data_IF_025572338722
#
_entry.id   IF_025572338722
#
_cell.length_a   1.000
_cell.length_b   1.000
_cell.length_c   1.000
_cell.angle_alpha   90.00
_cell.angle_beta   90.00
_cell.angle_gamma   90.00
#
_symmetry.space_group_name_H-M   'P 1'
#
loop_
_entity.id
_entity.type
_entity.pdbx_description
1 polymer ?
#
# COMPACT_ATOMS: atom_id res chain seq x y z
N UNK A 1 7.38 -8.03 17.12
CA UNK A 1 6.01 -7.22 16.62
C UNK A 1 5.30 -6.26 16.47
N UNK A 2 4.19 -5.56 16.06
CA UNK A 2 3.96 -3.96 15.48
C UNK A 2 2.44 -4.28 15.90
N UNK A 3 2.31 -3.08 16.21
CA UNK A 3 0.68 -2.24 16.29
C UNK A 3 0.19 -1.75 15.20
N UNK A 4 -0.66 -2.14 14.43
CA UNK A 4 -1.61 -1.23 13.58
C UNK A 4 -2.46 -0.49 13.93
N UNK A 5 -2.93 0.77 13.40
CA UNK A 5 -4.37 1.45 13.83
C UNK A 5 -4.24 1.87 12.57
N UNK A 6 -5.85 1.19 12.18
CA UNK A 6 -6.39 1.36 10.84
C UNK A 6 -7.88 1.79 11.24
N UNK A 7 -8.26 2.30 9.80
CA UNK A 7 -9.76 3.06 9.95
C UNK A 7 -9.71 3.93 9.10
N UNK A 8 -10.90 4.80 8.77
CA UNK A 8 -11.61 5.72 7.60
C UNK A 8 -10.70 7.05 7.94
N UNK A 9 -10.61 7.51 7.21
CA UNK A 9 -10.05 9.24 7.24
C UNK A 9 -10.99 9.88 8.52
N UNK A 10 -10.51 10.94 9.14
CA UNK A 10 -10.93 11.42 10.48
C UNK A 10 -11.54 10.48 11.28
N UNK A 11 -11.17 9.09 11.33
CA UNK A 11 -11.79 8.41 12.44
C UNK A 11 -11.02 8.59 13.89
N UNK A 12 -10.25 9.58 14.18
CA UNK A 12 -9.41 9.65 15.24
C UNK A 12 -8.05 8.93 15.65
N UNK A 13 -7.56 8.22 14.43
CA UNK A 13 -6.06 7.41 14.17
C UNK A 13 -5.48 7.93 14.74
N UNK A 14 -4.73 9.03 14.16
CA UNK A 14 -3.77 9.79 14.82
C UNK A 14 -3.41 10.24 16.50
N UNK A 15 -4.81 10.92 16.97
CA UNK A 15 -4.79 11.28 18.29
C UNK A 15 -4.73 9.34 18.93
N UNK A 16 -5.07 8.68 18.42
CA UNK A 16 -4.96 7.15 18.90
C UNK A 16 -3.64 6.68 19.02
N UNK A 17 -2.91 7.22 18.06
CA UNK A 17 -1.58 6.43 17.37
C UNK A 17 -0.42 7.45 18.38
N UNK A 18 -1.00 8.92 18.49
CA UNK A 18 -0.02 9.47 19.60
C UNK A 18 0.13 9.18 21.05
N UNK A 19 -1.35 9.10 21.47
CA UNK A 19 -1.33 8.22 23.13
C UNK A 19 -0.61 6.94 23.29
N UNK A 20 -0.67 6.16 22.19
CA UNK A 20 -0.21 4.73 22.56
C UNK A 20 1.16 5.25 22.56
N UNK A 21 1.60 5.78 21.52
CA UNK A 21 3.42 6.13 20.93
C UNK A 21 3.87 6.57 22.26
N UNK A 22 3.54 7.40 22.93
CA UNK A 22 3.99 8.14 24.32
C UNK A 22 4.07 7.33 25.26
N UNK A 23 2.89 6.36 25.20
CA UNK A 23 2.60 5.35 26.79
C UNK A 23 3.95 4.34 26.46
N UNK A 24 4.16 3.82 24.78
CA UNK A 24 4.94 2.55 24.87
C UNK A 24 6.49 3.25 24.38
N UNK A 25 6.55 4.43 24.67
CA UNK A 25 7.86 5.39 24.44
C UNK A 25 8.53 5.17 23.14
N UNK A 26 7.99 5.17 22.15
CA UNK A 26 7.85 4.65 20.78
C UNK A 26 7.64 5.37 19.79
N UNK A 27 7.74 5.02 18.25
CA UNK A 27 7.43 6.02 16.87
C UNK A 27 6.26 5.47 16.28
N UNK A 28 6.36 6.50 15.05
CA UNK A 28 5.27 6.07 14.74
C UNK A 28 5.37 6.13 12.69
N UNK A 29 5.10 4.93 12.44
CA UNK A 29 5.11 4.73 10.88
C UNK A 29 3.98 5.15 9.92
N UNK A 30 4.04 6.41 9.49
CA UNK A 30 2.43 6.98 8.74
C UNK A 30 2.23 6.31 7.36
N UNK A 31 1.41 5.12 7.45
CA UNK A 31 0.64 3.98 6.48
C UNK A 31 -0.83 5.23 5.71
N UNK A 32 0.27 6.36 5.06
CA UNK A 32 -1.13 6.85 3.95
C UNK A 32 -0.39 7.44 2.81
N UNK A 33 -0.90 6.83 1.93
CA UNK A 33 -0.01 7.06 0.51
C UNK A 33 -0.26 8.38 -0.11
N UNK A 34 -0.99 9.75 0.85
CA UNK A 34 -0.91 11.27 0.14
C UNK A 34 0.20 11.83 1.39
N UNK A 35 -0.20 11.59 2.54
CA UNK A 35 0.60 12.23 3.66
C UNK A 35 2.28 11.90 2.96
N UNK A 36 2.53 11.41 2.31
CA UNK A 36 4.16 10.70 2.11
C UNK A 36 5.05 12.07 1.35
N UNK A 37 3.77 12.63 0.55
CA UNK A 37 4.12 13.87 -0.19
C UNK A 37 4.26 15.24 0.46
N UNK A 38 5.50 15.97 0.62
CA UNK A 38 5.80 17.39 0.55
C UNK A 38 4.87 18.54 0.44
N UNK A 39 4.61 19.41 0.64
CA UNK A 39 3.63 20.45 0.72
C UNK A 39 2.19 20.12 0.96
N UNK A 40 2.02 18.91 1.09
CA UNK A 40 0.48 18.66 0.89
C UNK A 40 -0.39 18.05 2.31
N UNK A 41 -0.51 19.48 2.80
CA UNK A 41 -0.37 19.22 4.22
C UNK A 41 -1.86 19.22 4.72
N UNK A 42 -2.52 20.19 4.30
CA UNK A 42 -3.98 20.10 4.51
C UNK A 42 -5.09 19.45 3.82
N UNK A 43 -5.07 19.09 2.71
CA UNK A 43 -5.61 18.01 1.43
C UNK A 43 -5.69 16.74 1.98
N UNK A 44 -4.53 16.52 2.99
CA UNK A 44 -4.18 14.60 2.98
C UNK A 44 -4.33 14.52 5.01
N UNK A 45 -5.25 15.51 5.32
CA UNK A 45 -5.36 15.51 7.20
C UNK A 45 -3.88 15.13 7.91
N UNK A 46 -2.55 15.74 7.18
CA UNK A 46 -1.47 15.52 7.49
C UNK A 46 -1.30 16.19 9.01
N UNK A 47 -0.69 15.37 10.14
CA UNK A 47 -0.61 15.49 11.69
C UNK A 47 -0.18 17.05 11.77
N UNK A 48 -0.91 17.93 12.25
CA UNK A 48 0.07 19.23 12.86
C UNK A 48 1.33 18.96 13.40
N UNK A 49 2.08 20.26 13.25
CA UNK A 49 3.43 20.54 13.85
C UNK A 49 3.43 20.19 14.94
N UNK A 50 2.29 20.68 15.88
CA UNK A 50 2.61 20.06 17.27
C UNK A 50 2.39 18.77 17.65
N UNK A 51 1.67 17.83 16.82
CA UNK A 51 1.19 16.68 16.95
C UNK A 51 2.39 15.92 16.33
N UNK A 52 3.19 16.52 15.50
CA UNK A 52 4.67 15.68 15.20
C UNK A 52 5.69 15.92 15.89
N UNK A 53 5.59 16.83 16.44
CA UNK A 53 6.50 17.16 17.50
C UNK A 53 6.66 16.13 18.77
N UNK A 54 5.40 15.74 19.22
CA UNK A 54 4.97 15.15 20.73
C UNK A 54 6.01 13.59 20.25
N UNK A 55 5.90 13.08 19.24
CA UNK A 55 6.26 11.80 19.04
C UNK A 55 7.02 11.67 17.26
N UNK A 56 8.05 11.32 17.37
CA UNK A 56 8.52 10.90 15.56
C UNK A 56 7.52 10.38 14.90
N UNK A 57 7.23 10.83 13.37
CA UNK A 57 6.88 10.20 12.88
C UNK A 57 7.29 10.25 11.70
N UNK A 58 7.55 8.74 10.74
CA UNK A 58 8.31 8.20 9.53
C UNK A 58 7.72 8.35 8.51
N UNK A 59 8.07 8.22 7.40
CA UNK A 59 7.09 8.00 5.95
C UNK A 59 6.24 9.30 6.20
N UNK A 60 6.20 10.75 6.84
CA UNK A 60 5.91 11.77 5.95
C UNK A 60 6.73 13.22 5.43
N UNK A 61 6.03 13.56 4.72
CA UNK A 61 7.34 14.37 3.86
C UNK A 61 8.29 13.84 3.08
N UNK A 62 8.90 12.71 2.74
CA UNK A 62 9.53 12.14 2.39
C UNK A 62 10.29 12.13 1.18
N UNK A 63 9.02 12.76 0.09
CA UNK A 63 9.14 12.52 -1.19
C UNK A 63 8.37 14.25 -1.60
N UNK A 64 8.82 14.60 -3.28
CA UNK A 64 8.39 15.67 -3.73
C UNK A 64 7.21 15.25 -4.66
N UNK A 65 5.87 16.38 -4.78
CA UNK A 65 5.08 16.28 -5.74
C UNK A 65 5.44 15.55 -7.19
N UNK A 66 4.64 14.85 -7.66
CA UNK A 66 5.04 14.45 -9.07
C UNK A 66 6.33 13.49 -9.09
N UNK A 67 6.73 13.10 -7.71
CA UNK A 67 7.26 11.57 -7.96
C UNK A 67 6.42 10.07 -7.27
N UNK A 68 6.34 9.46 -7.60
CA UNK A 68 5.97 7.72 -7.66
C UNK A 68 5.97 7.38 -6.41
N UNK A 69 5.37 7.01 -5.42
CA UNK A 69 4.84 6.18 -4.46
C UNK A 69 4.21 5.06 -4.38
N UNK A 70 4.78 3.92 -4.02
CA UNK A 70 3.73 2.89 -4.30
C UNK A 70 3.93 1.81 -2.78
N UNK A 71 2.71 0.62 -2.71
CA UNK A 71 3.19 0.10 -1.91
C UNK A 71 4.31 -0.76 -1.58
N UNK A 72 5.29 -1.20 -2.82
CA UNK A 72 6.27 -1.72 -2.60
C UNK A 72 7.44 -0.88 -1.97
N UNK A 73 7.50 0.33 -2.54
CA UNK A 73 8.39 1.55 -2.09
C UNK A 73 8.41 1.45 -0.30
N UNK A 74 6.48 1.75 0.19
CA UNK A 74 6.26 1.78 1.61
C UNK A 74 6.81 0.55 2.05
N UNK A 75 6.90 -0.86 1.59
CA UNK A 75 7.00 -1.85 2.49
C UNK A 75 8.36 -1.84 2.69
N UNK A 76 9.20 -1.26 1.59
CA UNK A 76 10.67 -1.51 1.96
C UNK A 76 11.03 -0.54 2.64
N UNK A 77 10.56 1.30 3.10
CA UNK A 77 10.87 1.96 3.33
C UNK A 77 10.48 1.85 5.26
N UNK A 78 9.21 1.24 5.31
CA UNK A 78 8.25 0.98 6.58
C UNK A 78 9.20 -0.33 7.29
N UNK A 79 9.65 -0.80 6.48
CA UNK A 79 10.53 -2.58 6.47
C UNK A 79 12.18 -1.74 7.53
N UNK A 80 12.71 -1.20 6.85
CA UNK A 80 13.84 -0.72 7.45
C UNK A 80 13.54 0.34 8.30
N UNK A 81 12.37 0.98 9.30
CA UNK A 81 12.09 1.58 10.34
C UNK A 81 12.13 0.90 11.26
N UNK A 82 10.66 -0.35 10.78
CA UNK A 82 10.31 -1.29 12.08
C UNK A 82 11.98 -1.77 11.99
N UNK A 83 12.40 -2.82 11.29
CA UNK A 83 14.03 -3.43 11.80
C UNK A 83 14.48 -2.24 12.99
N UNK A 84 15.45 -0.98 12.50
CA UNK A 84 15.56 0.27 13.29
C UNK A 84 15.00 -0.08 14.96
N UNK A 85 13.93 0.25 15.07
CA UNK A 85 12.86 0.52 16.56
C UNK A 85 13.09 -0.94 17.07
N UNK A 86 12.86 -1.89 16.58
CA UNK A 86 13.30 -3.25 16.98
C UNK A 86 14.14 -3.57 17.55
N UNK A 87 15.43 -3.60 17.18
CA UNK A 87 16.86 -3.43 17.40
C UNK A 87 17.25 -2.17 18.53
N UNK A 88 16.09 -1.63 18.87
CA UNK A 88 15.78 -0.94 20.05
C UNK A 88 15.16 -0.91 20.97
N UNK A 89 14.70 -2.57 21.05
CA UNK A 89 12.94 -3.28 21.63
C UNK A 89 12.22 -1.87 21.44
N UNK A 90 12.15 -1.20 20.85
CA UNK A 90 10.64 -0.54 20.71
C UNK A 90 9.43 -1.65 19.52
N UNK A 91 7.96 -1.28 20.30
CA UNK A 91 6.83 -1.83 19.38
C UNK A 91 6.78 -0.49 18.52
N UNK A 92 7.00 -0.79 17.15
CA UNK A 92 6.47 0.05 16.18
C UNK A 92 4.83 -0.17 16.23
N UNK A 93 4.50 1.22 15.90
CA UNK A 93 3.17 1.71 15.88
C UNK A 93 2.96 2.21 14.17
N UNK A 94 2.16 1.43 13.15
CA UNK A 94 2.09 1.47 12.16
C UNK A 94 0.35 2.05 11.85
N UNK A 95 0.36 3.54 11.61
CA UNK A 95 -0.90 4.69 11.70
C UNK A 95 -1.03 4.80 10.34
N UNK A 96 -2.79 4.44 10.19
CA UNK A 96 -2.81 5.12 8.71
C UNK A 96 -4.03 4.49 7.97
N UNK A 97 -4.64 5.16 7.15
CA UNK A 97 -5.73 4.76 6.48
C UNK A 97 -5.57 3.77 5.05
N UNK A 98 -4.30 3.90 4.73
CA UNK A 98 -3.99 2.87 3.36
C UNK A 98 -4.31 1.45 3.37
N UNK A 99 -5.01 0.48 3.13
CA UNK A 99 -5.10 -0.81 3.51
C UNK A 99 -4.23 -1.53 2.63
N UNK A 100 -4.10 -0.84 1.44
CA UNK A 100 -3.21 -1.80 0.20
C UNK A 100 -1.89 -1.90 1.12
N UNK A 101 -1.58 -1.03 1.51
CA UNK A 101 -0.34 -0.21 2.11
C UNK A 101 -0.12 -1.72 3.40
N UNK A 102 -0.96 -1.83 4.17
CA UNK A 102 -0.89 -2.22 5.57
C UNK A 102 -0.81 -4.00 4.76
N UNK A 103 -1.64 -3.73 4.17
CA UNK A 103 -1.78 -5.37 3.73
C UNK A 103 -0.21 -6.26 3.37
N UNK A 104 0.29 -4.88 2.56
CA UNK A 104 1.41 -5.29 1.56
C UNK A 104 2.97 -5.77 3.05
N UNK A 105 1.87 -5.12 3.70
CA UNK A 105 3.22 -5.20 5.06
C UNK A 105 3.05 -6.46 5.68
N UNK A 106 1.96 -6.56 6.25
CA UNK A 106 1.61 -8.05 6.39
C UNK A 106 1.83 -8.87 5.73
N UNK A 107 1.76 -9.04 4.33
CA UNK A 107 1.59 -10.11 3.77
C UNK A 107 2.11 -10.32 2.81
N UNK A 108 2.75 -9.54 2.60
CA UNK A 108 3.52 -9.59 1.64
C UNK A 108 3.30 -8.71 0.27
N UNK A 109 4.05 -8.58 -0.67
CA UNK A 109 3.60 -7.53 -2.06
C UNK A 109 3.79 -9.17 -2.95
N UNK A 110 2.91 -9.09 -4.29
CA UNK A 110 3.48 -9.61 -5.63
C UNK A 110 4.97 -9.85 -6.06
N UNK A 111 5.79 -10.47 -5.38
CA UNK A 111 6.70 -10.80 -6.29
C UNK A 111 7.15 -10.49 -7.78
N UNK A 112 7.72 -10.16 -8.38
CA UNK A 112 7.88 -10.04 -9.77
C UNK A 112 9.32 -9.81 -10.38
N UNK A 113 10.29 -10.31 -11.26
CA UNK A 113 11.16 -9.25 -11.94
C UNK A 113 10.77 -8.21 -12.63
N UNK A 114 11.73 -7.31 -12.45
CA UNK A 114 11.41 -5.50 -12.94
C UNK A 114 10.93 -6.12 -14.49
N UNK A 115 9.43 -5.32 -14.84
CA UNK A 115 8.79 -5.39 -16.17
C UNK A 115 9.69 -4.29 -16.78
N UNK A 116 10.08 -4.39 -18.53
CA UNK A 116 10.46 -3.26 -19.17
C UNK A 116 9.08 -2.86 -19.16
N UNK A 117 9.63 -1.33 -19.15
CA UNK A 117 8.51 -0.58 -19.14
C UNK A 117 7.73 0.06 -20.80
N UNK A 118 8.37 -0.91 -21.67
CA UNK A 118 8.00 -1.16 -23.61
C UNK A 118 6.88 -1.79 -23.29
N UNK A 119 6.74 -2.96 -22.42
CA UNK A 119 5.41 -3.73 -22.33
C UNK A 119 4.37 -3.20 -22.29
N UNK A 120 4.84 -2.10 -20.58
CA UNK A 120 3.81 -0.97 -20.71
C UNK A 120 3.22 -0.07 -21.14
N UNK A 121 4.25 0.27 -22.38
CA UNK A 121 3.60 1.05 -23.08
C UNK A 121 2.96 0.86 -24.42
N UNK A 122 3.22 -0.36 -25.17
CA UNK A 122 2.52 -1.48 -25.90
C UNK A 122 1.17 -1.90 -25.39
N UNK A 123 1.05 -2.10 -24.18
CA UNK A 123 0.01 -2.46 -23.39
C UNK A 123 -1.30 -1.33 -23.86
N UNK A 124 -0.83 0.15 -23.68
CA UNK A 124 -1.04 1.48 -23.11
C UNK A 124 -1.22 1.64 -24.55
N UNK A 125 -1.31 1.64 -25.19
CA UNK A 125 -1.23 2.10 -27.54
C UNK A 125 -2.53 1.17 -27.38
N UNK A 126 -2.81 -0.40 -27.00
CA UNK A 126 -3.22 -1.11 -27.39
C UNK A 126 -4.57 -1.19 -26.41
N UNK A 127 -4.45 -0.14 -25.44
CA UNK A 127 -6.05 -0.36 -25.26
C UNK A 127 -6.24 1.25 -25.83
N UNK A 128 -5.69 1.72 -26.05
CA UNK A 128 -6.13 3.08 -26.90
C UNK A 128 -6.65 2.68 -27.89
N UNK A 129 -6.17 1.86 -28.76
CA UNK A 129 -6.45 1.49 -30.23
C UNK A 129 -7.73 0.62 -30.38
N UNK A 130 -7.76 -0.26 -29.25
CA UNK A 130 -8.60 -1.23 -29.60
C UNK A 130 -9.43 -1.45 -28.38
N UNK A 131 -9.77 -0.52 -27.59
CA UNK A 131 -10.41 -0.13 -26.33
C UNK A 131 -10.26 -1.19 -25.27
N UNK A 132 -10.92 -0.88 -23.74
CA UNK A 132 -11.11 -2.19 -22.65
C UNK A 132 -11.02 -3.29 -22.49
N UNK A 133 -12.66 -3.59 -23.50
CA UNK A 133 -13.13 -4.78 -24.20
C UNK A 133 -12.35 -5.52 -24.38
N UNK A 134 -11.59 -5.64 -25.10
CA UNK A 134 -11.45 -6.50 -25.95
C UNK A 134 -9.74 -7.07 -25.33
N UNK A 135 -9.02 -5.70 -24.15
CA UNK A 135 -8.09 -6.04 -23.45
C UNK A 135 -8.90 -7.18 -22.38
N UNK A 136 -9.70 -6.98 -21.95
CA UNK A 136 -10.63 -7.55 -20.88
C UNK A 136 -10.65 -8.97 -21.84
N UNK A 137 -11.38 -9.42 -22.42
CA UNK A 137 -11.15 -10.79 -23.32
C UNK A 137 -9.98 -11.99 -23.28
N UNK A 138 -8.66 -11.05 -23.94
CA UNK A 138 -7.23 -11.56 -23.58
C UNK A 138 -6.96 -11.65 -22.47
N UNK A 139 -7.23 -11.06 -21.63
CA UNK A 139 -6.90 -11.40 -20.33
C UNK A 139 -8.07 -12.59 -19.18
N UNK A 140 -9.18 -12.47 -19.80
CA UNK A 140 -10.33 -13.93 -19.56
C UNK A 140 -9.21 -15.38 -20.39
N UNK A 141 -8.97 -14.85 -21.08
CA UNK A 141 -8.96 -16.35 -22.09
C UNK A 141 -7.07 -16.84 -21.52
N UNK A 142 -6.37 -15.78 -20.76
CA UNK A 142 -5.15 -16.14 -19.98
C UNK A 142 -4.86 -16.47 -18.38
N UNK A 143 -6.01 -15.80 -17.85
CA UNK A 143 -6.20 -15.58 -16.39
C UNK A 143 -7.50 -15.57 -16.02
N UNK A 144 -8.51 -16.46 -16.64
CA UNK A 144 -9.87 -16.32 -16.04
C UNK A 144 -9.86 -16.17 -14.14
N UNK A 145 -9.36 -16.74 -13.53
CA UNK A 145 -9.59 -16.45 -12.01
C UNK A 145 -9.31 -15.17 -11.40
N UNK A 146 -8.20 -14.49 -12.12
CA UNK A 146 -8.25 -13.00 -11.70
C UNK A 146 -9.64 -12.08 -12.52
N UNK A 147 -9.74 -12.35 -14.04
CA UNK A 147 -10.40 -11.63 -14.32
C UNK A 147 -12.27 -11.54 -13.77
N UNK A 148 -12.76 -12.33 -13.83
CA UNK A 148 -13.72 -12.74 -12.64
C UNK A 148 -13.76 -11.78 -11.08
N UNK A 149 -11.96 -11.31 -10.64
CA UNK A 149 -12.15 -10.86 -9.69
C UNK A 149 -12.05 -9.24 -9.59
N UNK A 150 -12.13 -8.86 -10.59
CA UNK A 150 -12.16 -7.13 -11.49
C UNK A 150 -12.97 -6.82 -11.73
N UNK A 151 -13.30 -5.61 -12.16
CA UNK A 151 -14.41 -5.29 -13.08
C UNK A 151 -13.51 -5.32 -14.64
N UNK A 152 -14.70 -5.31 -15.61
CA UNK A 152 -14.19 -5.47 -17.02
C UNK A 152 -13.71 -3.76 -17.36
N UNK A 153 -14.01 -2.89 -16.74
CA UNK A 153 -14.27 -1.87 -16.87
C UNK A 153 -13.20 -0.64 -15.83
N UNK A 154 -12.22 -1.76 -15.29
CA UNK A 154 -11.20 -1.17 -14.77
C UNK A 154 -9.90 -1.62 -15.60
N UNK A 155 -9.08 -0.27 -16.75
CA UNK A 155 -8.10 -0.48 -17.77
C UNK A 155 -6.89 -0.77 -16.66
N UNK A 156 -6.74 -0.32 -15.27
CA UNK A 156 -5.58 -0.60 -14.58
C UNK A 156 -5.61 -1.66 -14.35
N UNK A 157 -6.04 -2.38 -13.44
CA UNK A 157 -6.02 -4.16 -13.34
C UNK A 157 -6.07 -4.82 -14.25
N UNK A 158 -6.76 -4.10 -15.54
CA UNK A 158 -6.53 -5.54 -16.76
C UNK A 158 -5.18 -4.76 -17.26
N UNK A 159 -4.67 -3.99 -17.62
CA UNK A 159 -3.39 -4.06 -18.08
C UNK A 159 -2.26 -4.47 -17.13
N UNK A 160 -2.49 -4.41 -15.81
CA UNK A 160 -1.29 -4.94 -14.80
C UNK A 160 -1.39 -6.36 -15.19
N UNK A 161 -2.54 -7.34 -15.72
CA UNK A 161 -2.93 -8.66 -15.54
C UNK A 161 -2.11 -8.67 -16.60
N UNK A 162 -2.09 -8.39 -17.63
CA UNK A 162 -1.57 -8.61 -19.35
C UNK A 162 -0.35 -8.29 -18.56
N UNK A 163 0.31 -7.33 -17.98
CA UNK A 163 1.85 -6.89 -18.20
C UNK A 163 2.26 -7.83 -17.31
N UNK A 164 1.75 -8.49 -16.64
CA UNK A 164 2.59 -9.63 -15.54
C UNK A 164 2.49 -10.92 -16.67
N UNK A 165 1.78 -10.95 -17.46
CA UNK A 165 1.94 -12.21 -18.39
C UNK A 165 2.76 -12.39 -19.17
N UNK A 166 3.09 -10.89 -19.91
CA UNK A 166 3.52 -10.78 -20.83
C UNK A 166 5.15 -10.95 -20.51
N UNK A 167 5.18 -10.01 -19.37
CA UNK A 167 6.81 -10.13 -18.68
C UNK A 167 7.24 -11.55 -18.05
N UNK A 168 6.52 -12.73 -17.77
CA UNK A 168 6.71 -13.72 -16.63
C UNK A 168 6.49 -14.77 -17.33
N UNK A 169 5.70 -14.57 -18.28
CA UNK A 169 5.06 -15.86 -18.67
C UNK A 169 4.08 -16.96 -17.76
N UNK A 170 3.13 -16.33 -16.29
CA UNK A 170 2.55 -16.72 -15.44
C UNK A 170 1.48 -15.83 -15.06
N UNK A 171 0.17 -16.12 -15.34
CA UNK A 171 -0.71 -15.40 -14.98
C UNK A 171 -0.62 -14.90 -13.35
N UNK A 172 -1.22 -14.36 -13.18
CA UNK A 172 -1.30 -12.98 -11.71
C UNK A 172 -1.60 -14.41 -10.52
N UNK A 173 -2.80 -15.02 -11.04
CA UNK A 173 -3.54 -16.28 -10.32
C UNK A 173 -2.16 -17.38 -10.41
N UNK A 174 -1.60 -17.65 -11.33
CA UNK A 174 -0.28 -18.71 -10.54
C UNK A 174 0.59 -17.94 -9.93
N UNK A 175 1.22 -17.27 -9.69
CA UNK A 175 1.73 -16.31 -8.99
C UNK A 175 1.14 -16.24 -7.68
N UNK A 176 -0.15 -15.77 -7.29
CA UNK A 176 -0.18 -16.07 -5.97
C UNK A 176 -0.46 -17.47 -5.70
N UNK A 177 -0.43 -18.86 -6.55
CA UNK A 177 -0.81 -19.72 -6.24
C UNK A 177 0.23 -20.16 -5.43
N UNK A 178 2.10 -19.96 -5.98
CA UNK A 178 2.66 -20.07 -6.01
C UNK A 178 3.74 -19.42 -4.68
N UNK A 179 3.46 -18.13 -4.45
CA UNK A 179 3.44 -17.48 -3.33
C UNK A 179 3.39 -17.79 -2.04
N UNK A 180 4.19 -18.49 -1.09
CA UNK A 180 3.90 -18.78 0.04
C UNK A 180 3.64 -17.42 0.86
N UNK A 181 2.06 -17.42 1.54
CA UNK A 181 1.98 -15.78 2.15
C UNK A 181 2.65 -16.32 3.75
N UNK A 182 3.69 -15.95 4.10
CA UNK A 182 4.39 -15.84 5.10
C UNK A 182 4.05 -14.46 5.88
N UNK A 183 3.32 -14.60 7.30
CA UNK A 183 3.03 -13.34 8.13
C UNK A 183 4.50 -12.33 8.56
N UNK A 184 5.00 -11.64 7.87
CA UNK A 184 6.00 -10.68 7.81
C UNK A 184 6.15 -10.52 9.42
N UNK A 185 5.60 -10.36 10.35
CA UNK A 185 5.09 -9.71 11.36
C UNK A 185 3.88 -10.27 12.52
N UNK A 186 4.66 -10.24 13.50
CA UNK A 186 3.02 -10.23 14.66
C UNK A 186 2.45 -9.21 14.93
N UNK A 187 1.21 -8.80 14.09
CA UNK A 187 1.07 -8.08 14.27
C UNK A 187 -0.46 -8.00 15.25
N UNK A 188 -0.54 -6.77 15.85
CA UNK A 188 -1.66 -6.49 17.05
C UNK A 188 -2.63 -5.17 16.07
N UNK A 189 -3.71 -5.31 15.67
CA UNK A 189 -4.60 -4.68 14.87
C UNK A 189 -5.65 -4.61 15.30
N UNK A 190 -5.57 -3.32 15.83
CA UNK A 190 -6.45 -1.80 16.16
C UNK A 190 -7.55 -1.06 14.50
N UNK A 191 -8.99 -1.51 14.81
CA UNK A 191 -9.72 -1.04 13.97
C UNK A 191 -10.48 0.08 14.29
N UNK A 192 -10.15 1.47 13.93
CA UNK A 192 -10.84 2.58 14.88
C UNK A 192 -12.55 3.16 13.59
N UNK A 193 -13.45 2.81 13.90
CA UNK A 193 -14.40 2.40 13.01
C UNK A 193 -15.84 3.72 14.03
N UNK A 194 -15.68 4.81 13.71
CA UNK A 194 -16.82 5.38 14.17
C UNK A 194 -18.22 5.06 13.35
N UNK A 195 -18.99 5.01 13.83
CA UNK A 195 -20.74 5.06 13.65
C UNK A 195 -20.68 5.93 12.06
N UNK A 196 -21.25 5.84 11.63
CA UNK A 196 -21.73 6.31 9.95
C UNK A 196 -22.81 7.30 10.76
N UNK A 197 -22.91 8.61 10.19
CA UNK A 197 -23.87 9.59 10.14
C UNK A 197 -24.60 8.97 9.29
N UNK A 198 -26.08 8.97 9.74
CA UNK A 198 -26.98 8.28 8.62
C UNK A 198 -28.03 9.39 8.43
#
# INVERSE_FOLDING_TARGET
>A
MIITIEGPTAAGKTAIALMLAEALNTRIVNCDSRQVYRYMDIGTAKPSKEELARVQHHLIDIIDPGQIYNAGLFVKDAAKFIASLQKENKIPIICGGTGLYVRSLLEGLFEHPPIDSAIRVALKAELESLGVSVLYQRLQAIDPDFAKRISEKDPQRILRGLEIYAATGLSISEHWKRQKRVPRYRAMRILVSPARAI
#
